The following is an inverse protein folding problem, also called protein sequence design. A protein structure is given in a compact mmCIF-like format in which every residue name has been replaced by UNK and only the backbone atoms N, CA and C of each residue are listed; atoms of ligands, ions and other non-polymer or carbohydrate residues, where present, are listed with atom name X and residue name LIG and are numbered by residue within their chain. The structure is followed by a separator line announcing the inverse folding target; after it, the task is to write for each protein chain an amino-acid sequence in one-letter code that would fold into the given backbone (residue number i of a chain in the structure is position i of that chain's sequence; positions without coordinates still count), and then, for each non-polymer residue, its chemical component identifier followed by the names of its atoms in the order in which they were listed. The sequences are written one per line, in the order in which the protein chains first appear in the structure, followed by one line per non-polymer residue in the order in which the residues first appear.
data_IF_647273375969
#
_entry.id   IF_647273375969
#
_cell.length_a   1.000
_cell.length_b   1.000
_cell.length_c   1.000
_cell.angle_alpha   90.00
_cell.angle_beta   90.00
_cell.angle_gamma   90.00
#
_symmetry.space_group_name_H-M   'P 1'
#
loop_
_entity.id
_entity.type
_entity.pdbx_description
1 polymer ?
#
# COMPACT_ATOMS: atom_id res chain seq x y z
N UNK A 1 22.74 -21.02 29.10
CA UNK A 1 23.44 -21.96 28.29
C UNK A 1 24.76 -21.69 27.74
N UNK A 2 25.95 -22.83 27.63
CA UNK A 2 27.33 -22.50 27.07
C UNK A 2 27.51 -22.86 26.19
N UNK A 3 28.28 -21.42 24.94
CA UNK A 3 28.65 -21.47 23.74
C UNK A 3 29.76 -22.70 23.51
N UNK A 4 29.57 -23.92 22.71
CA UNK A 4 30.45 -24.53 22.13
C UNK A 4 31.21 -24.08 21.00
N UNK A 5 32.38 -23.46 20.89
CA UNK A 5 33.08 -23.04 19.69
C UNK A 5 33.76 -24.44 19.02
N UNK A 6 33.57 -24.86 18.07
CA UNK A 6 33.85 -25.96 17.10
C UNK A 6 35.84 -25.72 17.29
N UNK A 7 36.31 -26.78 16.82
CA UNK A 7 38.21 -26.74 17.21
C UNK A 7 38.90 -25.98 15.58
N UNK A 8 37.94 -25.41 15.00
CA UNK A 8 38.16 -24.71 13.89
C UNK A 8 37.55 -23.21 13.93
N UNK A 9 36.95 -22.36 15.03
CA UNK A 9 36.38 -21.29 15.20
C UNK A 9 35.52 -20.85 14.48
N UNK A 10 34.39 -22.29 14.19
CA UNK A 10 33.69 -21.92 13.34
C UNK A 10 32.15 -21.71 14.48
N UNK A 11 31.36 -21.13 14.04
CA UNK A 11 30.16 -20.19 14.54
C UNK A 11 29.05 -21.23 14.33
N UNK A 12 29.10 -22.05 15.19
CA UNK A 12 27.63 -22.82 15.42
C UNK A 12 26.43 -22.80 15.95
N UNK A 13 26.08 -21.56 15.77
CA UNK A 13 25.05 -20.61 16.08
C UNK A 13 23.84 -21.26 15.46
N UNK A 14 22.87 -21.29 16.00
CA UNK A 14 21.34 -21.92 14.92
C UNK A 14 21.07 -20.89 13.74
N UNK A 15 21.82 -19.51 13.59
CA UNK A 15 21.41 -19.14 13.01
C UNK A 15 22.33 -19.16 11.33
N UNK A 16 23.84 -20.27 11.69
CA UNK A 16 24.37 -20.41 10.76
C UNK A 16 24.24 -21.31 9.92
N UNK A 17 23.65 -22.13 10.57
CA UNK A 17 23.02 -23.52 10.20
C UNK A 17 22.55 -23.80 8.32
N UNK A 18 21.36 -22.31 8.42
CA UNK A 18 20.86 -22.25 6.93
C UNK A 18 21.97 -21.71 6.15
N UNK A 19 23.17 -21.50 6.49
CA UNK A 19 24.26 -20.61 6.10
C UNK A 19 25.06 -22.28 5.34
N UNK A 20 25.19 -23.26 5.68
CA UNK A 20 25.92 -24.13 5.67
C UNK A 20 25.35 -25.36 4.36
N UNK A 21 24.26 -25.36 4.54
CA UNK A 21 23.31 -26.87 3.39
C UNK A 21 23.69 -25.97 2.39
N UNK A 22 23.93 -27.82 1.15
CA UNK A 22 23.79 -27.26 -0.16
C UNK A 22 22.64 -26.14 -1.03
N UNK A 23 21.51 -26.00 -0.26
CA UNK A 23 20.18 -25.72 -1.06
C UNK A 23 20.68 -23.78 -1.58
N UNK A 24 19.87 -23.52 -2.61
CA UNK A 24 19.81 -22.07 -3.07
C UNK A 24 19.62 -21.34 -1.93
N UNK A 25 19.91 -20.22 -1.56
CA UNK A 25 19.85 -19.36 -0.70
C UNK A 25 19.79 -17.77 -1.61
N UNK A 26 18.94 -16.87 -1.04
CA UNK A 26 18.83 -15.51 -0.76
C UNK A 26 19.06 -14.95 0.42
N UNK A 27 19.89 -13.58 0.75
CA UNK A 27 20.06 -12.92 2.07
C UNK A 27 19.14 -11.71 1.56
N UNK A 28 18.26 -11.04 2.32
CA UNK A 28 17.62 -10.09 3.15
C UNK A 28 18.05 -9.41 4.12
N UNK A 29 18.97 -8.13 3.86
CA UNK A 29 19.56 -6.86 4.09
C UNK A 29 18.31 -6.02 4.90
N UNK A 30 17.21 -6.31 5.68
CA UNK A 30 16.08 -5.16 6.15
C UNK A 30 17.11 -4.39 7.27
N UNK A 31 16.09 -2.93 6.87
CA UNK A 31 16.72 -2.08 7.20
C UNK A 31 18.16 -1.56 6.82
N UNK A 32 18.88 -1.90 6.02
CA UNK A 32 20.47 -2.04 5.69
C UNK A 32 21.10 -0.59 6.19
N UNK A 33 20.22 0.44 5.77
CA UNK A 33 20.92 2.04 6.47
C UNK A 33 20.95 2.32 7.54
N UNK A 34 20.73 1.19 8.75
CA UNK A 34 20.51 1.53 10.03
C UNK A 34 21.24 1.54 10.82
N UNK A 35 22.78 0.53 10.56
CA UNK A 35 23.75 1.28 11.06
C UNK A 35 24.73 2.52 10.85
N UNK A 36 24.99 2.72 12.05
CA UNK A 36 25.55 4.38 12.11
C UNK A 36 26.77 4.61 11.76
N UNK A 37 27.44 3.26 12.06
CA UNK A 37 29.33 3.55 12.50
C UNK A 37 29.08 2.91 11.25
N UNK A 38 30.75 2.88 10.65
CA UNK A 38 31.84 2.63 9.45
C UNK A 38 32.16 0.90 9.91
N UNK A 39 32.39 0.64 11.07
CA UNK A 39 32.57 -0.85 11.46
C UNK A 39 31.57 -1.67 11.20
N UNK A 40 30.45 -1.47 11.23
CA UNK A 40 29.00 -2.36 11.61
C UNK A 40 29.51 -2.61 10.03
N UNK A 41 29.29 -1.80 9.06
CA UNK A 41 29.40 -1.92 7.55
C UNK A 41 30.83 -2.46 7.24
N UNK A 42 31.48 -2.55 7.68
CA UNK A 42 33.21 -3.25 7.33
C UNK A 42 32.85 -4.86 7.62
N UNK A 43 32.07 -5.00 8.09
CA UNK A 43 31.64 -6.70 9.28
C UNK A 43 30.96 -7.09 7.89
N UNK A 44 30.04 -6.41 7.49
CA UNK A 44 29.31 -6.97 6.02
C UNK A 44 30.07 -6.93 4.58
N UNK A 45 31.06 -6.51 4.78
CA UNK A 45 31.62 -6.34 3.20
C UNK A 45 32.14 -8.21 3.09
N UNK A 46 32.02 -8.70 4.06
CA UNK A 46 32.79 -10.29 3.39
C UNK A 46 31.44 -10.83 2.77
N UNK A 47 30.32 -10.27 3.48
CA UNK A 47 28.96 -10.95 2.79
C UNK A 47 28.46 -10.41 1.48
N UNK A 48 28.76 -9.11 1.57
CA UNK A 48 28.19 -8.38 0.35
C UNK A 48 28.76 -8.61 -0.82
N UNK A 49 30.25 -8.25 -0.47
CA UNK A 49 31.02 -8.48 -1.58
C UNK A 49 32.19 -9.86 -1.89
N UNK A 50 32.13 -10.62 -0.85
CA UNK A 50 32.72 -12.01 -1.29
C UNK A 50 31.73 -13.18 -0.99
N UNK A 51 30.41 -12.72 -0.96
CA UNK A 51 29.32 -13.77 -0.77
C UNK A 51 30.29 -14.86 0.24
N UNK A 52 31.22 -14.79 1.71
CA UNK A 52 31.52 -15.40 2.01
C UNK A 52 31.25 -15.29 3.68
N UNK A 53 31.50 -16.09 4.36
CA UNK A 53 31.01 -16.05 5.61
C UNK A 53 32.37 -16.49 6.85
N UNK A 54 33.11 -15.57 7.43
CA UNK A 54 34.51 -16.41 8.37
C UNK A 54 35.49 -17.09 7.34
N UNK A 55 35.75 -16.25 6.45
CA UNK A 55 36.88 -16.71 5.09
C UNK A 55 35.99 -17.87 4.46
N UNK A 56 34.96 -18.60 4.72
CA UNK A 56 33.97 -19.65 4.07
C UNK A 56 32.97 -19.29 2.92
N UNK A 57 32.95 -19.59 1.74
CA UNK A 57 31.91 -19.24 0.71
C UNK A 57 30.80 -19.85 1.67
N UNK A 58 29.55 -18.87 1.24
CA UNK A 58 28.16 -19.34 1.02
C UNK A 58 28.11 -20.04 0.07
N UNK A 59 27.75 -21.11 0.19
CA UNK A 59 27.45 -21.81 -0.89
C UNK A 59 25.97 -21.97 -1.29
N UNK A 60 25.94 -22.25 -2.73
CA UNK A 60 24.63 -21.50 -3.28
C UNK A 60 23.82 -20.47 -2.71
N UNK A 61 24.61 -19.39 -2.47
CA UNK A 61 23.87 -18.06 -2.57
C UNK A 61 24.19 -17.72 -3.50
N UNK A 62 22.91 -17.36 -4.22
CA UNK A 62 22.25 -16.63 -5.63
C UNK A 62 21.80 -15.39 -5.69
N UNK A 63 21.67 -14.66 -4.47
CA UNK A 63 21.25 -13.00 -4.72
C UNK A 63 21.86 -12.62 -3.04
N UNK A 64 21.02 -11.18 -3.00
CA UNK A 64 21.71 -10.33 -2.03
C UNK A 64 20.39 -9.24 -2.29
N UNK A 65 19.80 -9.40 -1.45
CA UNK A 65 18.88 -7.99 -1.55
C UNK A 65 18.88 -7.16 -0.14
N UNK A 66 19.29 -5.58 -0.25
CA UNK A 66 18.76 -5.02 0.85
C UNK A 66 18.03 -3.74 0.86
N UNK A 67 17.13 -3.84 1.51
CA UNK A 67 16.44 -2.85 1.75
C UNK A 67 16.63 -1.72 3.05
N UNK A 68 16.41 -0.20 2.14
CA UNK A 68 16.58 0.95 2.71
C UNK A 68 15.48 1.58 2.86
N UNK A 69 15.74 2.09 4.01
CA UNK A 69 14.16 3.40 4.81
C UNK A 69 14.92 4.71 3.79
N UNK A 70 13.89 5.50 3.17
CA UNK A 70 14.72 6.86 2.85
C UNK A 70 14.83 7.49 3.88
N UNK A 71 16.05 8.79 3.99
CA UNK A 71 16.40 9.48 4.45
C UNK A 71 15.44 10.78 5.67
N UNK A 72 14.57 10.87 4.86
CA UNK A 72 13.54 11.47 5.79
C UNK A 72 11.80 10.77 5.32
N UNK A 73 11.15 11.51 6.91
CA UNK A 73 9.52 10.66 6.05
C UNK A 73 9.38 11.91 6.99
N UNK A 74 8.35 12.75 6.03
CA UNK A 74 7.48 14.02 6.54
C UNK A 74 8.09 15.15 7.02
N UNK A 75 9.28 15.01 6.69
CA UNK A 75 10.03 16.43 6.47
C UNK A 75 11.43 15.67 8.23
N UNK A 76 10.50 15.11 8.74
CA UNK A 76 11.86 14.21 9.75
C UNK A 76 12.73 13.42 9.30
N UNK A 77 14.05 13.96 9.65
CA UNK A 77 15.43 13.06 9.21
C UNK A 77 15.41 11.85 10.08
N UNK A 78 15.04 10.24 9.23
CA UNK A 78 15.14 9.21 9.98
C UNK A 78 16.67 8.82 10.66
N UNK A 79 16.90 8.56 11.36
CA UNK A 79 17.90 7.81 11.94
C UNK A 79 19.02 7.00 11.00
N UNK A 80 19.25 6.81 10.05
CA UNK A 80 19.40 6.35 9.05
C UNK A 80 21.13 6.65 8.42
N UNK A 81 22.07 6.08 8.23
CA UNK A 81 23.01 6.32 7.16
C UNK A 81 22.84 6.57 5.80
N UNK A 82 23.29 7.30 5.43
CA UNK A 82 23.60 7.57 3.57
C UNK A 82 24.80 6.52 3.68
N UNK A 83 24.35 5.70 2.31
CA UNK A 83 25.29 4.62 1.74
C UNK A 83 27.02 5.38 1.65
N UNK A 84 27.74 5.50 0.96
CA UNK A 84 28.43 5.65 0.51
C UNK A 84 28.68 4.85 -0.54
N UNK A 85 29.48 5.68 -1.38
CA UNK A 85 29.57 5.10 -2.93
C UNK A 85 30.16 3.81 -3.17
N UNK A 86 31.16 3.63 -2.68
CA UNK A 86 31.64 2.44 -2.09
C UNK A 86 30.80 1.17 -2.23
N UNK A 87 29.61 1.40 -1.20
CA UNK A 87 28.49 0.32 -0.56
C UNK A 87 27.54 0.66 -1.82
N UNK A 88 27.38 1.56 -2.73
CA UNK A 88 26.44 2.10 -3.66
C UNK A 88 26.61 0.88 -4.78
N UNK A 89 27.74 0.88 -5.03
CA UNK A 89 28.30 0.25 -6.25
C UNK A 89 28.41 -1.37 -5.77
N UNK A 90 28.24 -2.04 -4.70
CA UNK A 90 28.07 -2.99 -4.72
C UNK A 90 27.08 -4.00 -5.19
N UNK A 91 25.63 -2.91 -5.41
CA UNK A 91 24.22 -3.69 -5.18
C UNK A 91 24.69 -4.04 -7.11
N UNK A 92 24.38 -4.29 -7.85
CA UNK A 92 24.29 -4.26 -9.38
C UNK A 92 23.16 -3.71 -10.16
N UNK A 93 22.11 -3.61 -9.22
CA UNK A 93 21.02 -2.84 -9.48
C UNK A 93 20.26 -2.36 -8.26
N UNK A 94 19.87 -1.00 -8.37
CA UNK A 94 19.13 0.01 -7.15
C UNK A 94 17.77 0.30 -7.83
N UNK A 95 16.88 -0.35 -7.25
CA UNK A 95 15.14 0.59 -7.37
C UNK A 95 14.67 1.24 -6.50
N UNK A 96 14.03 2.32 -6.78
CA UNK A 96 13.18 2.95 -5.80
C UNK A 96 12.15 2.40 -5.98
N UNK A 97 11.45 1.97 -4.46
CA UNK A 97 9.98 1.60 -4.66
C UNK A 97 8.88 2.44 -4.21
N UNK A 98 8.40 3.27 -5.01
CA UNK A 98 7.26 3.62 -4.21
C UNK A 98 6.01 3.52 -3.72
N UNK A 99 5.18 4.44 -2.63
CA UNK A 99 3.71 3.88 -2.48
C UNK A 99 3.49 3.28 -3.07
N UNK A 100 2.88 4.01 -4.72
CA UNK A 100 2.37 3.30 -5.68
C UNK A 100 2.46 2.10 -6.47
N UNK A 101 3.57 2.07 -6.37
CA UNK A 101 4.58 0.76 -7.09
C UNK A 101 3.96 -0.74 -6.55
N UNK A 102 3.22 -0.83 -5.54
CA UNK A 102 2.69 -1.81 -4.97
C UNK A 102 0.92 -1.94 -4.75
N UNK A 103 0.43 -2.80 -5.12
CA UNK A 103 -1.41 -2.57 -5.34
C UNK A 103 -1.53 -3.10 -3.94
N UNK A 104 -1.09 -2.08 -2.91
CA UNK A 104 -1.85 -2.38 -1.51
C UNK A 104 -3.10 -2.26 -0.84
N UNK A 105 -3.87 -1.73 -1.58
CA UNK A 105 -5.01 -1.70 -1.01
C UNK A 105 -5.96 -2.15 -1.90
N UNK A 106 -5.33 -2.88 -3.08
CA UNK A 106 -5.80 -4.02 -3.63
C UNK A 106 -6.01 -5.39 -2.63
N UNK A 107 -5.00 -5.43 -2.34
CA UNK A 107 -4.61 -6.44 -1.38
C UNK A 107 -4.62 -6.42 0.31
N UNK A 108 -5.14 -5.23 1.00
CA UNK A 108 -6.28 -4.50 1.85
C UNK A 108 -7.90 -4.93 1.51
N UNK A 109 -8.19 -4.48 0.43
CA UNK A 109 -9.58 -5.02 0.02
C UNK A 109 -9.72 -6.44 -0.20
N UNK A 110 -8.82 -7.61 -0.56
CA UNK A 110 -9.28 -8.70 -0.76
C UNK A 110 -8.96 -9.42 0.17
N UNK A 111 -8.08 -8.83 1.78
CA UNK A 111 -8.06 -9.68 2.39
C UNK A 111 -9.15 -9.33 3.95
N UNK A 112 -9.66 -8.34 3.66
CA UNK A 112 -10.23 -7.80 4.79
C UNK A 112 -11.89 -6.94 4.18
N UNK A 113 -12.00 -6.81 3.01
CA UNK A 113 -13.32 -6.33 2.47
C UNK A 113 -13.98 -5.46 2.61
N UNK A 114 -15.27 -4.97 3.36
CA UNK A 114 -15.80 -3.90 3.46
C UNK A 114 -15.14 -2.89 4.31
N UNK A 115 -14.75 -3.48 5.18
CA UNK A 115 -13.85 -2.81 6.38
C UNK A 115 -12.64 -1.62 6.07
N UNK A 116 -11.71 -2.50 4.88
CA UNK A 116 -10.97 -1.97 4.37
C UNK A 116 -10.74 -1.28 3.17
N UNK A 117 -12.21 -1.31 2.53
CA UNK A 117 -12.82 -0.42 1.69
C UNK A 117 -13.73 0.83 2.69
N UNK A 118 -13.94 1.26 3.61
CA UNK A 118 -14.05 2.07 4.55
C UNK A 118 -13.09 2.80 5.27
N UNK A 119 -11.48 2.03 5.56
CA UNK A 119 -10.38 2.94 5.82
C UNK A 119 -10.38 3.60 4.63
N UNK A 120 -10.10 2.77 3.85
CA UNK A 120 -9.74 3.45 2.51
C UNK A 120 -10.04 4.77 2.00
N UNK A 121 -10.90 4.57 1.86
CA UNK A 121 -12.27 5.55 1.61
C UNK A 121 -11.52 6.82 2.39
N UNK A 122 -11.76 6.86 3.78
CA UNK A 122 -11.47 7.69 4.61
C UNK A 122 -10.10 8.16 4.54
N UNK A 123 -9.05 7.70 4.46
CA UNK A 123 -7.57 7.94 3.63
C UNK A 123 -7.28 8.66 2.66
N UNK A 124 -8.43 8.42 1.73
CA UNK A 124 -8.49 9.14 0.69
C UNK A 124 -9.22 10.44 0.86
N UNK A 125 -10.20 10.11 1.38
CA UNK A 125 -10.97 11.75 0.71
C UNK A 125 -11.23 12.33 2.28
N UNK A 126 -11.08 12.04 3.52
CA UNK A 126 -11.05 12.54 5.04
C UNK A 126 -9.89 13.26 5.59
N UNK A 127 -8.93 12.75 4.96
CA UNK A 127 -7.65 13.73 5.65
C UNK A 127 -6.77 13.85 3.94
N UNK A 128 -6.46 15.07 4.59
CA UNK A 128 -5.29 15.79 3.57
C UNK A 128 -4.37 15.45 3.04
N UNK A 129 -3.26 15.94 2.48
CA UNK A 129 -1.88 15.65 1.71
C UNK A 129 -0.72 15.03 3.11
N UNK A 130 -0.67 15.86 4.07
CA UNK A 130 0.03 15.98 5.38
C UNK A 130 -0.70 14.77 6.42
N UNK A 131 -1.90 14.54 6.67
CA UNK A 131 -2.38 13.34 6.81
C UNK A 131 -2.40 11.87 6.76
N UNK A 132 -2.53 11.79 5.03
CA UNK A 132 -2.06 10.62 4.42
C UNK A 132 -0.72 10.08 4.64
N UNK A 133 0.30 11.05 4.73
CA UNK A 133 1.56 10.91 4.91
C UNK A 133 1.88 10.07 6.49
N UNK A 134 1.12 10.58 7.07
CA UNK A 134 1.34 10.14 8.75
C UNK A 134 0.87 8.77 8.64
N UNK A 135 -0.31 8.24 7.71
CA UNK A 135 -1.03 7.16 7.49
C UNK A 135 -0.69 6.15 7.04
N UNK A 136 0.44 5.37 6.70
CA UNK A 136 1.26 4.22 6.16
C UNK A 136 0.39 3.16 5.73
N UNK A 137 0.45 2.72 4.67
CA UNK A 137 -0.75 1.16 4.50
C UNK A 137 -0.13 0.64 5.69
N UNK A 138 0.75 -0.25 6.77
CA UNK A 138 1.00 -0.60 7.64
C UNK A 138 -0.13 0.16 8.54
N UNK A 139 -0.31 1.43 9.10
CA UNK A 139 -1.41 1.87 9.56
C UNK A 139 -2.63 1.99 9.42
N UNK A 140 -2.89 1.67 8.32
CA UNK A 140 -4.66 1.21 7.62
C UNK A 140 -4.69 0.05 7.90
N UNK A 141 -3.75 -0.99 7.81
CA UNK A 141 -4.33 -2.43 8.17
C UNK A 141 -3.98 -2.34 9.58
N UNK A 142 -3.16 -1.81 10.41
CA UNK A 142 -3.75 -1.64 11.76
C UNK A 142 -4.96 -1.05 12.45
N UNK A 143 -5.19 -0.57 11.63
CA UNK A 143 -6.76 0.32 12.18
C UNK A 143 -8.10 -0.43 11.51
N UNK A 144 -7.73 -1.66 10.76
CA UNK A 144 -9.13 -2.62 9.89
C UNK A 144 -8.36 -3.37 11.42
N UNK A 145 -7.31 -3.86 11.46
CA UNK A 145 -8.01 -5.26 12.90
C UNK A 145 -7.88 -4.64 14.01
N UNK A 146 -7.81 -3.50 14.53
CA UNK A 146 -8.30 -2.91 15.88
C UNK A 146 -9.63 -2.50 15.95
N UNK A 147 -10.14 -2.13 14.39
CA UNK A 147 -12.22 -1.72 14.39
C UNK A 147 -12.39 -3.93 14.74
N UNK A 148 -12.12 -4.60 14.17
CA UNK A 148 -12.14 -6.06 13.80
C UNK A 148 -12.40 -6.61 15.72
N UNK A 149 -11.39 -6.44 16.44
CA UNK A 149 -11.18 -6.34 17.56
C UNK A 149 -11.58 -5.64 18.43
N UNK A 150 -12.44 -4.47 18.10
CA UNK A 150 -13.23 -3.76 19.49
C UNK A 150 -12.21 -2.79 20.06
N UNK A 151 -10.77 -2.43 19.61
CA UNK A 151 -9.83 -2.07 19.64
C UNK A 151 -9.65 -0.22 19.73
N UNK A 152 -9.60 0.34 20.36
CA UNK A 152 -9.07 1.70 20.03
C UNK A 152 -8.36 1.83 19.06
N UNK A 153 -8.51 2.84 18.24
CA UNK A 153 -7.85 2.93 16.72
C UNK A 153 -7.05 4.22 17.29
N UNK A 154 -7.48 4.96 17.63
CA UNK A 154 -5.52 5.66 18.20
C UNK A 154 -4.91 5.14 18.38
N UNK A 155 -4.81 3.87 19.01
CA UNK A 155 -2.98 3.22 19.13
C UNK A 155 -2.90 2.60 17.61
N UNK A 156 -3.43 2.12 16.69
CA UNK A 156 -3.19 2.09 15.59
C UNK A 156 -2.14 3.02 14.61
N UNK A 157 -2.43 4.39 15.12
CA UNK A 157 -1.18 5.47 14.18
C UNK A 157 -0.13 5.45 14.70
N UNK A 158 0.92 6.31 14.10
CA UNK A 158 2.24 5.91 14.37
C UNK A 158 2.50 6.67 15.96
N UNK A 159 3.01 6.07 16.80
CA UNK A 159 3.67 6.43 18.12
C UNK A 159 4.95 7.24 17.93
N UNK A 160 4.57 8.79 18.49
CA UNK A 160 5.74 9.70 18.47
C UNK A 160 6.55 9.53 20.04
N UNK A 161 6.54 9.20 20.65
CA UNK A 161 6.60 9.01 22.12
C UNK A 161 5.91 9.76 23.40
N UNK A 162 6.67 9.83 24.60
CA UNK A 162 5.21 10.24 25.67
C UNK A 162 4.39 10.29 25.46
N UNK A 163 3.57 9.22 24.85
CA UNK A 163 2.31 9.30 24.95
C UNK A 163 1.28 9.84 23.64
N UNK A 164 2.26 10.47 23.20
CA UNK A 164 1.58 11.25 21.92
C UNK A 164 1.68 9.88 20.82
N UNK A 165 0.77 10.57 20.16
CA UNK A 165 0.40 9.52 18.45
C UNK A 165 0.72 10.24 17.06
N UNK A 166 0.15 10.15 16.04
CA UNK A 166 0.20 10.66 14.96
C UNK A 166 -0.99 11.72 15.00
N UNK A 167 -0.77 13.22 14.47
CA UNK A 167 -1.82 14.14 14.88
C UNK A 167 -3.04 14.23 13.87
N UNK A 168 -3.52 12.80 14.12
CA UNK A 168 -4.94 12.57 12.55
C UNK A 168 -5.89 12.22 13.34
N UNK A 169 -6.58 13.31 12.94
CA UNK A 169 -8.20 12.92 13.37
C UNK A 169 -8.58 11.20 13.21
N UNK A 170 -9.21 11.03 13.79
CA UNK A 170 -9.78 9.87 13.21
C UNK A 170 -11.46 9.88 13.62
N UNK A 171 -12.20 10.65 13.88
CA UNK A 171 -13.42 11.47 14.13
C UNK A 171 -13.82 10.68 12.91
N UNK A 172 -13.59 11.39 11.97
CA UNK A 172 -14.36 10.37 10.60
C UNK A 172 -14.45 9.58 10.23
N UNK A 173 -13.44 8.83 10.40
CA UNK A 173 -13.11 6.99 10.55
C UNK A 173 -14.44 6.63 11.06
N UNK A 174 -14.12 7.11 12.49
CA UNK A 174 -15.62 6.39 13.80
C UNK A 174 -16.68 6.60 13.45
N UNK A 175 -17.07 7.83 12.45
CA UNK A 175 -18.36 8.01 12.25
C UNK A 175 -18.51 7.43 10.87
N UNK A 176 -17.80 6.80 9.87
CA UNK A 176 -18.30 5.94 8.71
C UNK A 176 -17.97 4.25 9.28
N UNK A 177 -17.30 3.59 10.38
CA UNK A 177 -16.92 2.52 10.70
C UNK A 177 -18.11 2.33 12.10
N UNK A 178 -19.15 3.06 12.52
CA UNK A 178 -20.46 3.39 13.19
C UNK A 178 -21.24 3.62 12.02
N UNK A 179 -21.32 4.43 11.27
CA UNK A 179 -22.84 4.20 10.65
C UNK A 179 -22.28 3.31 9.34
N UNK A 180 -23.24 2.45 9.34
CA UNK A 180 -23.03 1.17 8.73
C UNK A 180 -23.89 2.14 7.22
N UNK A 181 -24.03 1.61 5.48
CA UNK A 181 -22.99 1.93 5.06
C UNK A 181 -22.04 2.65 4.41
N UNK A 182 -21.11 3.07 3.96
CA UNK A 182 -20.50 4.19 2.98
C UNK A 182 -20.79 3.45 1.51
N UNK A 183 -21.89 3.80 0.68
CA UNK A 183 -21.74 2.99 -0.31
C UNK A 183 -20.26 2.48 -1.28
N UNK A 184 -20.51 1.95 -1.06
CA UNK A 184 -19.21 1.78 -1.82
C UNK A 184 -19.31 0.87 -3.60
N UNK A 185 -18.54 0.32 -4.13
CA UNK A 185 -18.53 -0.38 -5.76
C UNK A 185 -19.13 -1.13 -5.52
N UNK A 186 -18.80 -2.46 -4.43
CA UNK A 186 -19.93 -3.63 -4.39
C UNK A 186 -21.26 -3.42 -3.92
N UNK A 187 -21.79 -2.10 -3.39
CA UNK A 187 -22.88 -1.79 -2.97
C UNK A 187 -24.00 -1.39 -3.92
N UNK A 188 -23.01 -0.40 -4.71
CA UNK A 188 -23.66 -0.01 -6.17
C UNK A 188 -23.67 -0.94 -6.99
N UNK A 189 -23.04 -2.22 -7.26
CA UNK A 189 -23.02 -3.21 -8.05
C UNK A 189 -24.50 -4.04 -7.58
N UNK A 190 -24.69 -4.34 -6.32
CA UNK A 190 -26.12 -4.92 -5.70
C UNK A 190 -27.13 -4.67 -6.15
N UNK A 191 -26.88 -3.14 -5.77
CA UNK A 191 -27.98 -2.38 -5.74
C UNK A 191 -28.30 -1.52 -7.43
N UNK A 192 -27.83 -1.84 -8.45
CA UNK A 192 -27.46 -1.07 -9.35
C UNK A 192 -29.13 -0.95 -10.79
N UNK A 193 -30.10 -1.78 -10.14
CA UNK A 193 -31.31 -1.16 -10.55
C UNK A 193 -31.75 -0.41 -10.02
N UNK A 194 -31.46 -0.11 -8.60
CA UNK A 194 -32.35 0.95 -7.81
C UNK A 194 -31.49 2.09 -8.49
N UNK A 195 -30.13 2.05 -8.57
CA UNK A 195 -28.87 3.00 -8.78
C UNK A 195 -29.34 3.52 -10.29
N UNK A 196 -29.55 2.80 -10.97
CA UNK A 196 -29.89 3.42 -12.37
C UNK A 196 -31.40 3.93 -12.24
N UNK A 197 -32.35 3.75 -11.79
CA UNK A 197 -33.62 4.43 -11.59
C UNK A 197 -33.51 6.11 -11.10
N UNK A 198 -32.83 5.63 -9.61
CA UNK A 198 -32.32 7.14 -9.27
C UNK A 198 -31.85 7.87 -10.08
N UNK A 199 -30.63 7.44 -10.87
CA UNK A 199 -30.09 8.48 -11.62
C UNK A 199 -30.82 9.16 -12.78
N UNK A 200 -31.56 8.13 -13.48
CA UNK A 200 -32.56 8.09 -14.62
C UNK A 200 -33.49 9.57 -14.12
N UNK A 201 -34.24 9.28 -12.91
CA UNK A 201 -34.98 10.93 -12.49
C UNK A 201 -34.17 11.57 -12.46
N UNK A 202 -33.14 11.61 -11.74
CA UNK A 202 -32.11 13.09 -11.61
C UNK A 202 -31.53 13.40 -12.86
N UNK A 203 -31.37 13.03 -13.92
CA UNK A 203 -30.96 13.35 -15.01
C UNK A 203 -32.16 13.96 -15.80
N UNK A 204 -33.41 13.87 -15.61
CA UNK A 204 -34.39 14.34 -16.01
C UNK A 204 -34.54 15.77 -15.39
N UNK A 205 -34.35 15.73 -14.28
CA UNK A 205 -34.50 17.11 -13.50
C UNK A 205 -33.10 18.24 -13.84
N UNK A 206 -32.35 17.13 -13.89
CA UNK A 206 -30.99 18.64 -14.59
C UNK A 206 -29.99 17.61 -15.08
N UNK A 207 -29.21 18.36 -15.96
CA UNK A 207 -28.19 17.84 -17.10
C UNK A 207 -27.07 17.95 -16.54
N UNK A 208 -26.97 18.64 -15.38
CA UNK A 208 -25.64 19.27 -14.46
C UNK A 208 -25.50 17.78 -13.54
N UNK A 209 -26.02 17.32 -12.94
CA UNK A 209 -25.93 15.95 -12.44
C UNK A 209 -26.66 16.72 -10.88
N UNK A 210 -26.30 15.78 -10.07
CA UNK A 210 -27.34 15.98 -8.50
C UNK A 210 -26.29 15.37 -7.38
N UNK A 211 -26.50 15.24 -6.86
CA UNK A 211 -26.33 14.54 -5.02
C UNK A 211 -26.29 12.69 -5.51
N UNK A 212 -26.95 12.39 -6.10
CA UNK A 212 -26.88 10.64 -6.49
C UNK A 212 -26.03 10.23 -7.68
N UNK A 213 -25.57 11.77 -8.73
CA UNK A 213 -24.78 11.55 -9.96
C UNK A 213 -22.94 11.49 -9.12
N UNK A 214 -22.88 12.70 -8.44
CA UNK A 214 -21.89 13.08 -7.61
C UNK A 214 -21.50 12.25 -6.99
N UNK A 215 -22.12 10.79 -5.37
CA UNK A 215 -21.92 10.55 -5.00
C UNK A 215 -21.43 8.78 -6.18
N UNK A 216 -22.43 8.83 -7.31
CA UNK A 216 -21.81 7.45 -7.95
C UNK A 216 -20.45 8.05 -8.61
N UNK A 217 -20.80 9.27 -9.21
CA UNK A 217 -19.59 9.40 -9.48
C UNK A 217 -17.57 9.41 -8.95
N UNK A 218 -18.04 10.00 -7.54
CA UNK A 218 -16.95 9.71 -6.48
C UNK A 218 -16.71 8.21 -6.07
N UNK A 219 -17.65 7.58 -5.98
CA UNK A 219 -17.23 6.29 -5.60
C UNK A 219 -16.73 5.22 -7.08
N UNK A 220 -16.92 5.30 -8.60
CA UNK A 220 -16.20 5.10 -9.33
C UNK A 220 -14.38 6.06 -9.41
N UNK A 221 -14.71 6.61 -9.01
CA UNK A 221 -13.71 7.44 -9.52
C UNK A 221 -12.58 7.24 -8.39
N UNK A 222 -12.87 6.52 -7.26
CA UNK A 222 -11.93 6.29 -6.16
C UNK A 222 -11.59 4.78 -6.21
N UNK A 223 -12.99 4.00 -6.98
CA UNK A 223 -12.42 2.40 -6.66
C UNK A 223 -11.17 2.15 -7.49
N UNK A 224 -10.79 0.72 -6.99
CA UNK A 224 -9.86 0.76 -7.15
C UNK A 224 -9.87 -0.25 -8.64
N UNK A 225 -8.80 -0.48 -9.73
CA UNK A 225 -9.09 -0.59 -10.89
C UNK A 225 -9.38 -2.37 -11.04
N UNK A 226 -8.74 -3.32 -10.23
CA UNK A 226 -9.76 -4.53 -9.36
C UNK A 226 -10.65 -4.53 -9.63
N UNK A 227 -11.53 -3.81 -8.49
CA UNK A 227 -12.59 -3.87 -8.28
C UNK A 227 -13.62 -3.38 -9.62
N UNK A 228 -12.96 -2.24 -10.47
CA UNK A 228 -13.61 -1.59 -11.66
C UNK A 228 -14.03 -2.88 -12.44
N UNK A 229 -12.73 -3.64 -12.48
CA UNK A 229 -12.81 -4.51 -13.56
C UNK A 229 -13.94 -5.69 -13.10
N UNK A 230 -13.93 -6.24 -11.33
CA UNK A 230 -14.76 -6.96 -10.92
C UNK A 230 -16.24 -6.62 -11.12
N UNK A 231 -16.33 -5.51 -11.22
CA UNK A 231 -18.02 -4.99 -11.04
C UNK A 231 -18.01 -4.02 -13.01
N UNK A 232 -17.11 -4.58 -13.49
CA UNK A 232 -17.31 -3.73 -15.04
C UNK A 232 -18.88 -3.29 -15.91
N UNK A 233 -19.66 -4.85 -15.48
CA UNK A 233 -20.76 -4.48 -16.34
C UNK A 233 -22.42 -3.54 -15.46
N UNK A 234 -22.05 -3.20 -13.75
CA UNK A 234 -22.54 -2.35 -13.30
C UNK A 234 -21.46 -0.89 -13.43
N UNK A 235 -20.59 -0.75 -13.39
CA UNK A 235 -20.06 0.28 -13.40
C UNK A 235 -20.51 0.77 -15.71
N UNK A 236 -20.37 0.24 -15.81
CA UNK A 236 -20.71 0.57 -17.77
C UNK A 236 -22.55 0.77 -17.62
N UNK A 237 -23.22 0.36 -17.06
CA UNK A 237 -24.65 0.27 -17.05
C UNK A 237 -24.93 2.25 -16.11
N UNK A 238 -24.15 2.19 -14.82
CA UNK A 238 -24.47 3.39 -14.24
C UNK A 238 -23.81 4.73 -14.50
N UNK A 239 -22.26 4.70 -15.61
CA UNK A 239 -21.29 5.41 -16.68
C UNK A 239 -22.47 6.07 -17.26
N UNK A 240 -23.08 4.90 -18.35
CA UNK A 240 -24.08 5.54 -19.11
C UNK A 240 -24.98 6.64 -18.76
N UNK A 241 -25.22 6.60 -17.46
CA UNK A 241 -26.50 8.06 -16.96
C UNK A 241 -25.75 8.91 -16.09
N UNK A 242 -23.90 9.11 -15.75
CA UNK A 242 -23.37 10.17 -15.53
C UNK A 242 -23.87 11.24 -16.75
N UNK A 243 -23.31 12.62 -16.32
CA UNK A 243 -23.35 13.48 -17.26
C UNK A 243 -21.72 13.77 -17.71
N UNK A 244 -21.83 14.14 -18.92
CA UNK A 244 -20.37 14.41 -19.58
C UNK A 244 -19.26 15.04 -18.93
N UNK A 245 -19.79 15.80 -18.49
CA UNK A 245 -18.93 16.48 -17.62
C UNK A 245 -18.38 15.86 -16.83
N UNK A 246 -18.57 14.62 -16.01
CA UNK A 246 -18.34 14.03 -14.92
C UNK A 246 -17.60 12.32 -15.49
N UNK A 247 -18.00 12.15 -16.72
CA UNK A 247 -17.34 11.03 -17.09
C UNK A 247 -16.11 11.42 -18.15
N UNK A 248 -15.86 12.77 -18.54
CA UNK A 248 -14.47 12.86 -18.79
C UNK A 248 -13.30 13.28 -17.63
N UNK A 249 -13.70 13.64 -16.67
CA UNK A 249 -12.59 13.10 -16.02
C UNK A 249 -11.57 11.96 -15.62
N UNK A 250 -12.27 10.62 -15.87
CA UNK A 250 -12.02 9.44 -15.86
C UNK A 250 -10.92 9.22 -16.53
N UNK A 251 -10.34 9.88 -17.71
CA UNK A 251 -8.92 10.05 -18.05
C UNK A 251 -8.38 10.86 -18.49
N UNK A 252 -8.83 11.90 -17.09
CA UNK A 252 -7.39 12.83 -17.09
C UNK A 252 -6.96 12.51 -16.11
N UNK A 253 -5.84 12.57 -16.50
CA UNK A 253 -4.54 12.04 -15.12
C UNK A 253 -4.50 10.78 -14.61
N UNK A 254 -5.08 9.52 -15.06
CA UNK A 254 -5.18 8.64 -14.81
C UNK A 254 -4.14 7.75 -15.89
N UNK A 255 -3.45 6.57 -15.00
CA UNK A 255 -2.93 5.51 -15.39
C UNK A 255 -2.93 5.16 -17.26
N UNK A 256 -2.36 4.67 -17.63
CA UNK A 256 -2.61 3.74 -18.98
C UNK A 256 -3.32 2.82 -18.53
N UNK A 257 -3.17 1.70 -17.64
CA UNK A 257 -3.92 0.70 -17.36
C UNK A 257 -5.15 1.41 -17.16
N UNK A 258 -5.38 2.04 -16.27
CA UNK A 258 -6.85 2.61 -15.60
C UNK A 258 -7.82 3.44 -17.10
N UNK A 259 -7.12 4.39 -18.20
CA UNK A 259 -7.32 5.01 -19.03
C UNK A 259 -8.01 4.12 -20.19
N UNK A 260 -7.29 2.87 -20.16
CA UNK A 260 -7.61 1.57 -21.33
C UNK A 260 -8.84 0.96 -20.51
N UNK A 261 -9.12 0.58 -19.22
CA UNK A 261 -10.18 0.00 -18.95
C UNK A 261 -11.05 1.41 -18.62
N UNK A 262 -11.36 2.37 -18.64
CA UNK A 262 -12.27 3.40 -19.14
C UNK A 262 -12.87 3.65 -20.69
N UNK A 263 -11.79 3.60 -21.41
CA UNK A 263 -11.69 3.37 -23.04
C UNK A 263 -12.60 2.32 -23.37
N UNK A 264 -12.53 1.33 -22.57
CA UNK A 264 -13.51 -0.25 -23.16
C UNK A 264 -14.80 -0.19 -22.51
N UNK A 265 -14.74 0.31 -21.25
CA UNK A 265 -16.40 0.80 -20.31
C UNK A 265 -17.27 1.80 -21.29
N UNK A 266 -16.47 3.13 -21.33
CA UNK A 266 -17.18 3.67 -23.02
C UNK A 266 -17.56 3.42 -23.92
N UNK A 267 -16.97 2.36 -24.56
CA UNK A 267 -17.17 1.80 -25.82
C UNK A 267 -18.52 0.48 -25.58
N UNK A 268 -18.89 0.37 -24.76
CA UNK A 268 -19.72 -0.38 -24.11
C UNK A 268 -21.41 0.63 -24.11
N UNK A 269 -21.20 2.05 -23.82
CA UNK A 269 -22.05 2.82 -23.62
C UNK A 269 -23.18 2.70 -24.80
N UNK A 270 -24.03 2.43 -24.96
CA UNK A 270 -25.17 2.73 -26.11
C UNK A 270 -25.14 3.96 -26.38
N UNK A 271 -24.71 3.72 -27.85
CA UNK A 271 -24.95 5.93 -28.11
C UNK A 271 -26.02 5.85 -28.67
N UNK A 272 -26.98 6.75 -27.65
CA UNK A 272 -28.32 7.55 -27.93
C UNK A 272 -28.21 8.27 -28.81
#
# INVERSE_FOLDING_TARGET
MAYDTTTDGSLDNLLAGSFLGPEPKAIVWDEYNRPKDKAAFAKLMEITQEWSLAGRRIENLRAQIAVQNPPYHLGRKLLVARNNIAQATRFTVSLTVEPGDIPANEWLIAKYGAVAETVLEWWKHDIDEDGRAWITKRTLERLIKLHQHGLPLEMGTVYLGDGEYAPVSLTALLDRLSNRPVTGLRELAQEVDAWEARLRTAARASSEGSNDSDLVHQVLANAELSQLKQHQAAVARLVALLPPKLRSTYLVGASSEVQRFWIEVFALIPRG
#
